data_IF_752133380025
#
_entry.id   IF_752133380025
#
_cell.length_a   1.000
_cell.length_b   1.000
_cell.length_c   1.000
_cell.angle_alpha   90.00
_cell.angle_beta   90.00
_cell.angle_gamma   90.00
#
_symmetry.space_group_name_H-M   'P 1'
#
loop_
_entity.id
_entity.type
_entity.pdbx_description
1 polymer ?
#
# COMPACT_ATOMS: atom_id res chain seq x y z
N UNK A 1 -76.50 -14.80 -46.94
CA UNK A 1 -75.29 -14.94 -45.55
C UNK A 1 -73.54 -15.18 -46.40
N UNK A 2 -73.39 -14.14 -46.88
CA UNK A 2 -71.62 -14.20 -47.20
C UNK A 2 -71.39 -12.90 -46.45
N UNK A 3 -71.60 -11.70 -46.30
CA UNK A 3 -71.30 -10.88 -46.06
C UNK A 3 -70.56 -10.53 -44.68
N UNK A 4 -71.43 -10.94 -44.23
CA UNK A 4 -70.89 -10.92 -41.87
C UNK A 4 -69.20 -12.11 -41.38
N UNK A 5 -69.09 -12.86 -42.60
CA UNK A 5 -68.25 -13.56 -41.93
C UNK A 5 -66.55 -12.94 -42.44
N UNK A 6 -66.74 -11.74 -43.64
CA UNK A 6 -65.32 -11.59 -43.64
C UNK A 6 -64.96 -9.95 -43.12
N UNK A 7 -66.34 -9.42 -42.39
CA UNK A 7 -66.04 -8.27 -41.70
C UNK A 7 -65.37 -8.56 -40.29
N UNK A 8 -65.89 -9.65 -39.53
CA UNK A 8 -65.34 -9.59 -38.76
C UNK A 8 -64.00 -10.24 -38.50
N UNK A 9 -63.65 -10.83 -39.66
CA UNK A 9 -62.37 -11.37 -39.71
C UNK A 9 -61.34 -10.42 -39.83
N UNK A 10 -61.72 -8.95 -40.96
CA UNK A 10 -61.31 -7.43 -40.82
C UNK A 10 -61.10 -6.81 -39.63
N UNK A 11 -61.95 -6.66 -38.58
CA UNK A 11 -61.56 -6.31 -37.33
C UNK A 11 -61.09 -6.90 -36.44
N UNK A 12 -60.28 -8.14 -37.03
CA UNK A 12 -59.85 -8.97 -35.91
C UNK A 12 -58.24 -8.35 -36.34
N UNK A 13 -58.00 -8.24 -37.45
CA UNK A 13 -56.62 -8.08 -38.02
C UNK A 13 -56.23 -6.45 -37.99
N UNK A 14 -57.48 -5.53 -37.91
CA UNK A 14 -57.37 -4.64 -37.23
C UNK A 14 -56.83 -4.41 -35.72
N UNK A 15 -57.23 -4.97 -35.38
CA UNK A 15 -57.45 -4.75 -33.38
C UNK A 15 -55.41 -5.50 -33.36
N UNK A 16 -55.36 -6.44 -34.25
CA UNK A 16 -54.02 -6.71 -33.81
C UNK A 16 -52.74 -5.61 -34.70
N UNK A 17 -53.18 -5.11 -35.74
CA UNK A 17 -52.23 -3.85 -36.33
C UNK A 17 -52.05 -3.19 -34.93
N UNK A 18 -53.62 -2.82 -34.76
CA UNK A 18 -53.37 -1.35 -33.63
C UNK A 18 -52.52 -1.91 -32.39
N UNK A 19 -52.53 -3.09 -31.78
CA UNK A 19 -51.72 -3.36 -30.77
C UNK A 19 -50.71 -3.38 -30.83
N UNK A 20 -49.88 -4.21 -32.36
CA UNK A 20 -48.64 -3.68 -32.76
C UNK A 20 -48.27 -2.40 -32.98
N UNK A 21 -48.69 -1.33 -33.19
CA UNK A 21 -48.73 -0.12 -33.54
C UNK A 21 -48.73 0.53 -32.11
N UNK A 22 -49.58 0.37 -31.04
CA UNK A 22 -49.44 0.92 -29.90
C UNK A 22 -47.86 0.08 -29.41
N UNK A 23 -47.88 -1.06 -29.45
CA UNK A 23 -46.74 -1.45 -28.51
C UNK A 23 -44.95 -1.39 -29.45
N UNK A 24 -45.34 -0.96 -30.90
CA UNK A 24 -43.95 -0.23 -31.34
C UNK A 24 -44.05 1.19 -31.37
N UNK A 25 -45.03 2.00 -30.64
CA UNK A 25 -44.86 3.25 -30.35
C UNK A 25 -44.75 3.29 -28.75
N UNK A 26 -44.72 2.64 -27.90
CA UNK A 26 -44.14 2.47 -26.68
C UNK A 26 -43.06 2.02 -26.37
N UNK A 27 -42.22 1.58 -27.24
CA UNK A 27 -40.65 0.91 -27.94
C UNK A 27 -40.27 1.79 -28.24
N UNK A 28 -40.38 3.01 -28.85
CA UNK A 28 -39.78 4.16 -29.63
C UNK A 28 -39.68 5.49 -28.47
N UNK A 29 -41.35 5.16 -27.72
CA UNK A 29 -40.58 6.31 -26.58
C UNK A 29 -40.20 6.08 -25.52
N UNK A 30 -39.62 4.63 -25.45
CA UNK A 30 -38.66 4.03 -24.45
C UNK A 30 -37.36 4.54 -25.32
N UNK A 31 -36.97 3.88 -26.52
CA UNK A 31 -35.80 3.93 -26.83
C UNK A 31 -35.46 5.79 -27.13
N UNK A 32 -36.27 6.84 -27.17
CA UNK A 32 -36.36 8.23 -26.96
C UNK A 32 -35.98 8.58 -25.39
N UNK A 33 -36.50 8.08 -24.58
CA UNK A 33 -36.24 8.94 -23.16
C UNK A 33 -34.84 8.00 -22.61
N UNK A 34 -34.31 6.80 -23.11
CA UNK A 34 -32.93 6.11 -23.14
C UNK A 34 -31.70 7.16 -23.77
N UNK A 35 -32.43 6.98 -25.05
CA UNK A 35 -30.72 8.04 -26.40
C UNK A 35 -31.07 9.10 -26.08
N UNK A 36 -32.09 10.18 -25.59
CA UNK A 36 -32.40 11.74 -25.59
C UNK A 36 -32.65 11.85 -24.14
N UNK A 37 -33.28 12.04 -23.93
CA UNK A 37 -33.65 12.42 -22.24
C UNK A 37 -32.46 11.92 -21.46
N UNK A 38 -32.12 10.46 -21.36
CA UNK A 38 -31.13 10.23 -20.27
C UNK A 38 -30.01 9.63 -20.68
N UNK A 39 -29.43 10.04 -22.32
CA UNK A 39 -27.98 9.74 -22.97
C UNK A 39 -27.23 9.92 -22.75
N UNK A 40 -27.06 11.26 -21.95
CA UNK A 40 -25.77 12.13 -21.43
C UNK A 40 -25.67 11.35 -20.10
N UNK A 41 -26.77 11.09 -19.01
CA UNK A 41 -26.44 10.04 -17.94
C UNK A 41 -26.08 8.62 -18.27
N UNK A 42 -26.54 7.94 -19.21
CA UNK A 42 -25.74 6.48 -19.92
C UNK A 42 -24.48 6.88 -20.45
N UNK A 43 -23.99 8.04 -20.62
CA UNK A 43 -22.76 7.89 -21.52
C UNK A 43 -21.94 8.38 -20.34
N UNK A 44 -22.18 9.24 -19.30
CA UNK A 44 -21.38 9.32 -18.32
C UNK A 44 -21.25 8.18 -17.50
N UNK A 45 -21.98 7.57 -17.06
CA UNK A 45 -22.14 6.34 -16.51
C UNK A 45 -21.12 5.32 -17.07
N UNK A 46 -21.19 5.36 -18.32
CA UNK A 46 -20.36 4.40 -19.44
C UNK A 46 -18.67 4.76 -19.47
N UNK A 47 -18.72 6.05 -19.30
CA UNK A 47 -17.05 6.77 -19.70
C UNK A 47 -16.92 6.55 -18.10
N UNK A 48 -17.79 6.78 -17.09
CA UNK A 48 -17.11 6.64 -16.04
C UNK A 48 -16.60 4.66 -15.13
N UNK A 49 -17.22 3.94 -16.20
CA UNK A 49 -16.62 2.97 -16.14
C UNK A 49 -15.44 1.60 -17.05
N UNK A 50 -15.10 2.95 -17.40
CA UNK A 50 -13.73 2.60 -18.32
C UNK A 50 -12.42 3.81 -17.90
N UNK A 51 -13.41 4.37 -16.82
CA UNK A 51 -12.14 5.59 -16.64
C UNK A 51 -12.01 5.32 -14.67
N UNK A 52 -10.94 5.33 -14.70
CA UNK A 52 -9.92 5.61 -13.18
C UNK A 52 -9.41 6.54 -12.69
N UNK A 53 -10.05 7.18 -11.58
CA UNK A 53 -8.74 8.23 -10.86
C UNK A 53 -8.11 7.46 -10.20
N UNK A 54 -6.66 7.60 -9.99
CA UNK A 54 -5.78 7.52 -9.52
C UNK A 54 -5.08 8.03 -8.41
N UNK A 55 -4.07 8.13 -7.77
CA UNK A 55 -3.50 9.12 -6.49
C UNK A 55 -2.04 9.42 -7.41
N UNK A 56 -1.98 10.47 -7.49
CA UNK A 56 0.32 10.74 -7.71
C UNK A 56 0.09 11.15 -6.75
N UNK A 57 1.44 10.29 -6.10
CA UNK A 57 1.92 10.59 -4.64
C UNK A 57 2.93 12.04 -4.98
N UNK A 58 2.47 13.11 -4.30
CA UNK A 58 3.84 13.84 -3.89
C UNK A 58 4.73 13.75 -3.32
N UNK A 59 5.95 13.77 -3.64
CA UNK A 59 7.27 14.04 -2.62
C UNK A 59 7.28 14.58 -1.59
N UNK A 60 7.81 14.06 -0.50
CA UNK A 60 7.69 14.42 0.93
C UNK A 60 9.08 15.57 1.15
N UNK A 61 8.77 16.90 1.89
CA UNK A 61 9.92 17.30 1.99
C UNK A 61 11.04 16.39 2.89
N UNK A 62 12.32 16.94 2.81
CA UNK A 62 13.36 16.71 2.84
C UNK A 62 13.53 16.74 4.21
N UNK A 63 14.69 16.48 5.55
CA UNK A 63 15.05 16.96 6.98
C UNK A 63 16.71 17.23 6.82
N UNK A 64 16.92 18.55 6.87
CA UNK A 64 18.81 18.78 7.13
C UNK A 64 18.67 19.28 8.50
N UNK A 65 19.79 19.15 8.78
CA UNK A 65 20.93 19.84 9.92
C UNK A 65 20.81 21.52 9.53
N UNK A 66 21.71 21.92 10.48
CA UNK A 66 21.79 23.60 10.25
C UNK A 66 22.95 24.01 8.93
N UNK A 67 23.74 23.12 8.61
CA UNK A 67 24.90 23.34 7.24
C UNK A 67 24.04 22.54 6.27
N UNK A 68 22.66 22.33 6.31
CA UNK A 68 22.15 21.52 5.05
C UNK A 68 22.92 20.14 4.90
N UNK A 69 23.33 19.50 5.51
CA UNK A 69 23.25 18.39 6.00
C UNK A 69 21.87 17.10 5.60
N UNK A 70 21.50 16.41 4.67
CA UNK A 70 20.54 15.61 4.37
C UNK A 70 20.50 14.19 5.11
N UNK A 71 20.08 14.31 6.60
CA UNK A 71 19.40 13.66 7.28
C UNK A 71 18.14 12.56 6.69
N UNK A 72 17.31 13.33 6.36
CA UNK A 72 16.52 12.15 5.61
C UNK A 72 16.35 12.91 4.15
N UNK A 73 15.83 12.16 3.55
CA UNK A 73 15.81 11.98 1.98
C UNK A 73 14.99 11.85 1.58
N UNK A 74 13.93 12.09 0.31
CA UNK A 74 13.02 11.09 -0.35
C UNK A 74 13.05 11.15 -1.50
N UNK A 75 13.10 9.96 -1.88
CA UNK A 75 13.33 9.48 -3.76
C UNK A 75 12.31 8.89 -4.12
N UNK A 76 12.47 9.16 -5.72
CA UNK A 76 11.32 8.00 -6.59
C UNK A 76 11.12 6.93 -6.28
N UNK A 77 10.50 6.08 -5.85
CA UNK A 77 10.21 4.90 -5.86
C UNK A 77 9.22 4.08 -6.58
N UNK A 78 9.02 2.59 -7.18
CA UNK A 78 8.00 2.35 -7.79
C UNK A 78 7.57 1.34 -7.52
N UNK A 79 5.81 1.09 -7.44
CA UNK A 79 5.58 0.01 -6.99
C UNK A 79 4.25 -0.42 -8.22
N UNK A 80 4.21 -1.96 -7.69
CA UNK A 80 3.37 -2.77 -8.65
C UNK A 80 1.93 -2.84 -7.68
N UNK A 81 0.99 -2.37 -8.66
CA UNK A 81 -0.65 -2.14 -8.43
C UNK A 81 -1.07 -3.41 -9.21
N UNK A 82 -2.14 -4.37 -8.93
CA UNK A 82 -3.02 -4.81 -9.32
C UNK A 82 -4.13 -4.68 -9.26
N UNK A 83 -5.28 -4.29 -9.90
CA UNK A 83 -6.38 -4.15 -10.59
C UNK A 83 -7.20 -5.45 -11.00
N UNK A 84 -8.38 -5.61 -10.51
CA UNK A 84 -9.72 -6.75 -10.61
C UNK A 84 -9.52 -6.37 -12.35
N UNK A 85 -9.57 -7.55 -13.10
CA UNK A 85 -9.87 -7.60 -14.58
C UNK A 85 -11.09 -8.24 -14.66
N UNK A 86 -11.62 -8.53 -15.93
CA UNK A 86 -12.44 -9.57 -16.39
C UNK A 86 -11.92 -11.19 -16.37
N UNK A 87 -10.87 -11.04 -15.87
CA UNK A 87 -10.28 -12.99 -15.53
C UNK A 87 -11.16 -13.73 -14.63
N UNK A 88 -10.76 -15.07 -14.89
CA UNK A 88 -11.03 -16.03 -14.23
C UNK A 88 -10.16 -16.53 -12.66
N UNK A 89 -10.30 -17.15 -12.28
CA UNK A 89 -9.67 -17.65 -10.68
C UNK A 89 -7.84 -18.47 -11.35
N UNK A 90 -8.41 -19.58 -12.66
CA UNK A 90 -7.08 -19.85 -13.00
C UNK A 90 -6.20 -18.74 -13.78
N UNK A 91 -6.87 -18.47 -14.56
CA UNK A 91 -6.37 -17.14 -15.18
C UNK A 91 -5.52 -15.94 -14.40
N UNK A 92 -5.87 -15.37 -13.34
CA UNK A 92 -5.67 -14.47 -12.46
C UNK A 92 -4.67 -15.23 -11.14
N UNK A 93 -4.82 -16.70 -10.92
CA UNK A 93 -3.53 -17.29 -10.66
C UNK A 93 -2.33 -17.47 -11.32
N UNK A 94 -2.54 -17.81 -12.59
CA UNK A 94 -1.29 -17.74 -13.16
C UNK A 94 -0.98 -16.76 -13.77
N UNK A 95 -1.29 -15.39 -13.82
CA UNK A 95 -1.34 -14.06 -14.21
C UNK A 95 -0.10 -14.07 -12.55
N UNK A 96 -0.95 -14.23 -11.27
CA UNK A 96 0.59 -14.03 -10.09
C UNK A 96 1.55 -14.38 -10.53
N UNK A 97 1.74 -15.51 -10.34
CA UNK A 97 2.78 -16.44 -10.57
C UNK A 97 3.83 -16.06 -11.34
N UNK A 98 3.12 -15.29 -12.76
CA UNK A 98 3.85 -14.62 -14.05
C UNK A 98 4.74 -13.72 -13.49
N UNK A 99 3.80 -12.44 -12.81
CA UNK A 99 4.24 -11.58 -11.81
C UNK A 99 5.70 -11.47 -11.08
N UNK A 100 5.59 -12.60 -10.25
CA UNK A 100 6.20 -13.10 -8.78
C UNK A 100 7.40 -13.28 -9.78
N UNK A 101 7.47 -14.18 -10.39
CA UNK A 101 8.86 -14.67 -11.48
C UNK A 101 9.12 -13.75 -11.91
N UNK A 102 8.92 -12.81 -12.41
CA UNK A 102 9.49 -11.91 -13.49
C UNK A 102 10.26 -10.70 -11.97
N UNK A 103 9.44 -10.68 -10.83
CA UNK A 103 9.83 -9.87 -9.66
C UNK A 103 10.85 -11.05 -9.22
N UNK A 104 10.87 -12.46 -8.29
CA UNK A 104 12.27 -12.64 -8.18
C UNK A 104 13.48 -12.90 -8.89
N UNK A 105 13.38 -12.68 -10.65
CA UNK A 105 14.00 -12.96 -11.39
C UNK A 105 15.29 -11.56 -11.59
N UNK A 106 14.70 -10.99 -11.06
CA UNK A 106 15.09 -9.46 -10.79
C UNK A 106 15.87 -9.01 -9.50
N UNK A 107 15.06 -10.41 -8.57
CA UNK A 107 15.70 -9.54 -7.09
C UNK A 107 14.60 -8.88 -6.37
N UNK A 108 13.87 -8.54 -6.96
CA UNK A 108 12.50 -7.85 -6.32
C UNK A 108 11.70 -8.49 -5.55
N UNK A 109 11.41 -8.43 -4.65
CA UNK A 109 10.39 -8.76 -3.25
C UNK A 109 8.85 -8.70 -3.71
N UNK A 110 7.83 -9.43 -2.92
CA UNK A 110 6.35 -9.19 -3.36
C UNK A 110 5.99 -9.17 -1.90
N UNK A 111 4.68 -8.32 -1.85
CA UNK A 111 3.89 -7.94 -0.54
C UNK A 111 3.89 -9.90 -0.12
N UNK A 112 4.02 -10.21 1.41
CA UNK A 112 3.53 -11.07 1.85
C UNK A 112 3.69 -11.36 2.86
N UNK A 113 1.78 -11.13 3.59
CA UNK A 113 1.73 -11.16 4.86
C UNK A 113 1.09 -12.71 5.20
N UNK A 114 0.81 -13.50 4.45
CA UNK A 114 0.25 -15.01 4.74
C UNK A 114 1.30 -15.70 5.99
N UNK A 115 0.66 -15.79 6.51
CA UNK A 115 1.56 -16.23 8.32
C UNK A 115 1.58 -17.86 8.36
N UNK A 116 1.74 -18.10 7.11
CA UNK A 116 2.31 -19.67 6.54
C UNK A 116 3.06 -20.58 5.60
N UNK A 117 3.72 -20.82 6.58
CA UNK A 117 5.35 -21.37 5.93
C UNK A 117 5.06 -22.78 5.02
N UNK A 118 5.62 -23.47 4.39
CA UNK A 118 5.51 -24.63 3.87
C UNK A 118 6.76 -24.95 3.57
N UNK A 119 7.40 -25.57 3.72
CA UNK A 119 8.96 -26.59 4.28
C UNK A 119 9.86 -26.30 5.13
N UNK A 120 9.36 -26.75 6.41
CA UNK A 120 7.93 -27.72 6.62
C UNK A 120 6.94 -26.81 6.59
N UNK A 121 5.75 -27.18 6.83
CA UNK A 121 4.47 -26.79 7.11
C UNK A 121 4.34 -25.61 8.62
N UNK A 122 4.75 -24.64 8.96
CA UNK A 122 4.28 -24.16 10.37
C UNK A 122 3.65 -22.41 9.96
N UNK A 123 3.38 -22.47 11.02
CA UNK A 123 2.80 -20.81 11.34
C UNK A 123 4.11 -19.63 11.39
N UNK A 124 4.34 -18.71 10.94
CA UNK A 124 5.51 -17.84 11.05
C UNK A 124 5.23 -17.24 12.01
N UNK A 125 4.57 -17.12 12.78
CA UNK A 125 4.01 -16.41 13.98
C UNK A 125 4.02 -17.64 15.60
N UNK A 126 4.05 -17.25 17.00
CA UNK A 126 4.15 -18.08 17.65
C UNK A 126 3.18 -17.73 18.53
N UNK A 127 2.81 -16.55 18.47
CA UNK A 127 1.32 -16.28 19.26
C UNK A 127 0.29 -17.27 19.18
N UNK A 128 -0.32 -18.01 19.75
CA UNK A 128 -1.54 -18.73 19.68
C UNK A 128 -2.75 -18.19 19.02
N UNK A 129 -2.66 -17.12 20.10
CA UNK A 129 -3.88 -16.28 19.77
C UNK A 129 -3.80 -15.27 18.88
N UNK A 130 -3.20 -14.95 17.96
CA UNK A 130 -2.90 -14.22 16.84
C UNK A 130 -3.44 -15.48 15.89
N UNK A 131 -2.87 -16.59 16.15
CA UNK A 131 -3.19 -17.44 15.20
C UNK A 131 -4.16 -17.66 15.32
N UNK A 132 -5.36 -17.61 16.55
CA UNK A 132 -6.78 -17.79 16.51
C UNK A 132 -7.53 -16.72 15.50
N UNK A 133 -7.20 -15.72 15.74
CA UNK A 133 -7.68 -15.03 15.52
C UNK A 133 -7.52 -14.42 14.06
N UNK A 134 -6.45 -14.86 13.33
CA UNK A 134 -6.10 -14.75 11.89
C UNK A 134 -7.28 -16.16 11.15
N UNK A 135 -7.13 -17.23 11.99
CA UNK A 135 -8.15 -18.45 11.31
C UNK A 135 -9.64 -17.65 11.18
N UNK A 136 -9.79 -17.15 12.67
CA UNK A 136 -11.82 -16.73 12.55
C UNK A 136 -11.42 -15.95 11.56
N UNK A 137 -10.70 -14.83 11.01
CA UNK A 137 -11.20 -13.51 10.40
C UNK A 137 -11.01 -14.31 8.90
N UNK A 138 -10.26 -15.41 8.59
CA UNK A 138 -10.33 -15.99 7.22
C UNK A 138 -11.54 -17.09 7.44
N UNK A 139 -12.32 -17.39 8.60
CA UNK A 139 -13.38 -18.40 8.04
C UNK A 139 -12.67 -19.70 7.88
N UNK A 140 -11.41 -19.96 9.13
CA UNK A 140 -10.73 -21.59 8.87
C UNK A 140 -11.33 -21.69 10.35
N UNK A 141 -11.03 -23.27 10.08
CA UNK A 141 -11.43 -24.13 11.80
C UNK A 141 -10.22 -23.77 12.53
N UNK A 142 -10.67 -23.16 13.54
CA UNK A 142 -9.51 -23.09 14.85
C UNK A 142 -8.81 -24.66 15.30
N UNK A 143 -9.22 -25.29 15.17
CA UNK A 143 -8.78 -26.66 15.10
C UNK A 143 -7.16 -26.83 14.23
N UNK A 144 -7.36 -26.39 13.14
CA UNK A 144 -6.77 -26.85 11.73
C UNK A 144 -5.18 -26.24 12.27
N UNK A 145 -4.20 -27.13 11.79
CA UNK A 145 -2.67 -26.99 11.46
C UNK A 145 -2.52 -26.09 10.39
N UNK A 146 -0.98 -26.11 10.41
CA UNK A 146 -0.57 -24.95 9.08
C UNK A 146 -0.45 -25.71 7.65
N UNK A 147 -0.86 -27.03 7.26
CA UNK A 147 -1.09 -27.67 6.65
C UNK A 147 -2.53 -27.42 6.41
N UNK A 148 -3.67 -27.95 6.97
CA UNK A 148 -4.86 -27.71 6.73
C UNK A 148 -5.10 -26.70 6.57
N UNK A 149 -4.73 -25.78 7.21
CA UNK A 149 -5.01 -24.05 6.21
C UNK A 149 -4.41 -23.95 5.55
N UNK A 150 -3.63 -24.57 4.80
CA UNK A 150 -2.42 -24.14 3.61
C UNK A 150 -4.21 -24.62 2.62
N UNK A 151 -4.06 -26.19 3.09
CA UNK A 151 -4.71 -27.16 2.05
C UNK A 151 -6.48 -26.27 1.88
N UNK A 152 -6.85 -25.73 2.97
CA UNK A 152 -8.33 -25.02 2.82
C UNK A 152 -8.24 -23.61 1.77
N UNK A 153 -7.26 -23.01 1.68
CA UNK A 153 -6.77 -21.55 0.92
C UNK A 153 -7.07 -21.84 -0.11
N UNK A 154 -5.76 -22.75 -0.33
CA UNK A 154 -5.68 -23.48 -1.60
C UNK A 154 -7.01 -23.79 -2.28
N UNK A 155 -7.62 -24.27 -1.95
CA UNK A 155 -9.05 -24.99 -2.34
C UNK A 155 -10.16 -23.51 -2.26
N UNK A 156 -10.11 -22.64 -1.19
CA UNK A 156 -10.93 -21.59 -1.44
C UNK A 156 -10.17 -20.69 -2.66
N UNK A 157 -8.84 -20.18 -3.04
CA UNK A 157 -8.31 -19.25 -4.25
C UNK A 157 -8.68 -20.28 -5.51
N UNK A 158 -9.05 -21.75 -5.28
CA UNK A 158 -8.88 -22.19 -6.76
C UNK A 158 -7.54 -22.68 -7.10
N UNK A 159 -6.59 -22.80 -6.12
CA UNK A 159 -5.17 -22.86 -6.68
C UNK A 159 -4.92 -24.43 -7.01
N UNK A 160 -4.52 -24.31 -8.68
CA UNK A 160 -4.43 -25.98 -9.17
C UNK A 160 -2.63 -26.52 -8.93
N UNK A 161 -2.12 -25.25 -8.94
CA UNK A 161 -0.42 -25.84 -8.81
C UNK A 161 -0.42 -27.25 -7.94
N UNK A 162 0.62 -27.55 -8.46
CA UNK A 162 1.05 -28.86 -8.27
C UNK A 162 1.72 -28.77 -6.69
N UNK A 163 3.07 -27.99 -7.30
CA UNK A 163 3.95 -27.62 -6.58
C UNK A 163 3.35 -26.30 -5.73
N UNK A 164 3.77 -26.93 -4.34
CA UNK A 164 3.54 -26.45 -2.96
C UNK A 164 4.62 -24.91 -2.64
N UNK A 165 5.59 -24.83 -3.01
CA UNK A 165 6.45 -23.43 -3.36
C UNK A 165 5.36 -22.56 -4.02
N UNK A 166 5.50 -22.83 -5.61
CA UNK A 166 4.51 -21.96 -6.37
C UNK A 166 3.17 -21.64 -5.79
N UNK A 167 2.38 -22.51 -5.58
CA UNK A 167 1.04 -22.61 -4.94
C UNK A 167 1.18 -21.65 -3.12
N UNK A 168 2.01 -21.96 -2.67
CA UNK A 168 2.28 -20.62 -1.91
C UNK A 168 1.94 -19.24 -2.23
N UNK A 169 3.18 -19.06 -2.82
CA UNK A 169 3.57 -17.61 -4.08
C UNK A 169 1.80 -17.24 -4.21
N UNK A 170 1.40 -18.20 -5.02
CA UNK A 170 0.38 -17.21 -5.76
C UNK A 170 -1.01 -16.93 -4.10
N UNK A 171 -0.71 -17.39 -2.97
CA UNK A 171 -1.91 -17.94 -1.92
C UNK A 171 -1.37 -16.48 -1.04
N UNK A 172 -0.27 -16.25 -1.26
CA UNK A 172 -0.06 -14.84 -0.86
C UNK A 172 -0.88 -13.80 -0.93
N UNK A 173 -0.47 -13.34 -3.03
CA UNK A 173 -0.79 -12.36 -3.60
C UNK A 173 -3.11 -12.83 -2.80
N UNK A 174 -3.21 -13.89 -3.11
CA UNK A 174 -4.65 -13.88 -3.35
C UNK A 174 -5.43 -13.58 -1.84
N UNK A 175 -4.23 -13.74 -0.51
CA UNK A 175 -4.46 -13.23 0.59
C UNK A 175 -4.42 -11.93 0.79
N UNK A 176 -3.64 -11.45 0.25
CA UNK A 176 -3.52 -9.44 0.00
C UNK A 176 -5.08 -9.35 -0.43
N UNK A 177 -5.57 -9.87 -1.73
CA UNK A 177 -6.88 -9.70 -2.67
C UNK A 177 -7.58 -9.82 -1.65
N UNK A 178 -7.81 -10.26 -1.07
CA UNK A 178 -8.77 -10.75 0.14
C UNK A 178 -9.03 -9.72 1.24
N UNK A 179 -7.66 -9.30 1.96
CA UNK A 179 -7.96 -8.43 3.19
C UNK A 179 -7.72 -7.06 2.55
N UNK A 180 -7.40 -6.52 1.39
CA UNK A 180 -7.13 -4.82 1.28
C UNK A 180 -8.56 -4.88 0.04
N UNK A 181 -9.23 -5.54 -0.37
CA UNK A 181 -10.39 -5.72 -1.00
C UNK A 181 -9.80 -4.75 -2.50
N UNK A 182 -10.69 -5.92 -3.52
CA UNK A 182 -9.97 -6.29 -5.19
C UNK A 182 -11.00 -5.86 -5.65
N UNK A 183 -11.00 -4.24 -6.40
CA UNK A 183 -11.56 -4.41 -7.98
C UNK A 183 -11.68 -3.56 -8.80
N UNK A 184 -11.82 -3.49 -9.94
CA UNK A 184 -11.25 -2.53 -11.17
C UNK A 184 -11.01 -1.09 -10.84
N UNK A 185 -11.24 -0.50 -9.28
CA UNK A 185 -11.22 1.26 -8.89
C UNK A 185 -10.01 0.98 -7.90
N UNK A 186 -10.31 0.14 -7.35
CA UNK A 186 -9.38 0.11 -6.33
C UNK A 186 -8.18 -1.43 -6.37
N UNK A 187 -6.86 -0.84 -6.40
CA UNK A 187 -5.84 -2.19 -6.89
C UNK A 187 -5.24 -2.88 -5.57
N UNK A 188 -4.50 -4.01 -5.51
CA UNK A 188 -3.78 -4.28 -4.41
C UNK A 188 -2.48 -4.03 -4.36
N UNK A 189 -1.35 -3.31 -3.31
CA UNK A 189 -0.19 -3.52 -4.03
C UNK A 189 0.55 -4.38 -3.71
N UNK A 190 1.34 -5.55 -5.10
CA UNK A 190 1.50 -6.42 -4.82
C UNK A 190 3.41 -6.45 -4.94
N UNK A 191 3.98 -5.71 -4.77
CA UNK A 191 5.39 -5.21 -4.61
C UNK A 191 5.42 -3.75 -4.62
N UNK A 192 6.27 -3.18 -3.56
CA UNK A 192 7.25 -2.07 -3.90
C UNK A 192 8.65 -2.01 -3.76
N UNK A 193 8.90 -0.99 -3.99
CA UNK A 193 10.19 -0.43 -4.40
C UNK A 193 10.68 -1.00 -5.30
N UNK A 194 10.20 -1.90 -6.41
CA UNK A 194 10.73 -2.51 -7.27
C UNK A 194 11.93 -1.88 -8.04
N UNK A 195 12.83 -2.82 -8.77
CA UNK A 195 14.03 -2.01 -9.63
C UNK A 195 13.40 -1.62 -10.65
N UNK A 196 14.51 -1.27 -11.60
CA UNK A 196 14.04 -0.22 -13.18
C UNK A 196 14.19 -2.11 -14.14
N UNK A 197 14.13 -2.93 -13.75
CA UNK A 197 14.85 -4.50 -14.75
C UNK A 197 13.16 -4.61 -14.70
N UNK A 198 12.62 -4.87 -13.19
CA UNK A 198 11.30 -5.54 -13.53
C UNK A 198 10.61 -4.12 -14.13
N UNK A 199 10.51 -2.73 -14.52
CA UNK A 199 9.71 -1.76 -14.55
C UNK A 199 9.92 -2.10 -16.20
N UNK A 200 10.85 -2.50 -16.45
CA UNK A 200 11.54 -2.30 -18.22
C UNK A 200 10.58 -3.87 -18.40
N UNK A 201 10.99 -5.01 -18.05
CA UNK A 201 9.81 -5.94 -18.47
C UNK A 201 8.57 -6.18 -18.38
N UNK A 202 7.89 -5.58 -17.05
CA UNK A 202 6.30 -5.63 -17.12
C UNK A 202 6.24 -4.38 -18.24
N UNK A 203 6.63 -3.32 -18.98
CA UNK A 203 6.18 -2.30 -19.91
C UNK A 203 6.72 -3.16 -21.14
N UNK A 204 8.03 -3.47 -21.01
CA UNK A 204 7.98 -4.53 -22.81
C UNK A 204 6.42 -5.27 -22.88
N UNK A 205 6.24 -6.32 -21.74
CA UNK A 205 5.66 -7.09 -21.97
C UNK A 205 4.28 -7.28 -21.35
N UNK A 206 3.88 -5.63 -21.59
CA UNK A 206 2.38 -5.45 -20.70
C UNK A 206 1.56 -6.40 -21.48
N UNK A 207 1.18 -6.97 -22.56
CA UNK A 207 -0.34 -7.83 -22.90
C UNK A 207 -0.10 -8.89 -22.40
N UNK A 208 0.95 -9.15 -22.02
CA UNK A 208 1.39 -10.69 -20.88
C UNK A 208 1.15 -10.80 -19.62
N UNK A 209 0.36 -9.25 -19.07
CA UNK A 209 0.26 -8.96 -17.72
C UNK A 209 -0.89 -8.55 -17.12
N UNK A 210 -2.29 -9.17 -17.06
CA UNK A 210 -3.57 -8.52 -17.19
C UNK A 210 -3.59 -7.84 -15.36
N UNK A 211 -3.96 -6.00 -15.86
CA UNK A 211 -4.23 -5.74 -15.01
C UNK A 211 -3.29 -4.89 -13.87
N UNK A 212 -2.22 -5.12 -14.07
CA UNK A 212 -0.91 -4.40 -13.95
C UNK A 212 -0.96 -2.81 -13.50
N UNK A 213 -0.45 -2.28 -12.92
CA UNK A 213 0.05 -1.04 -13.48
C UNK A 213 1.31 -0.25 -12.33
N UNK A 214 2.20 0.41 -12.94
CA UNK A 214 3.24 0.25 -12.38
C UNK A 214 3.06 2.07 -11.62
N UNK A 215 2.97 2.32 -10.20
CA UNK A 215 2.94 3.58 -10.06
C UNK A 215 4.57 3.81 -9.25
N UNK A 216 4.32 5.17 -8.88
CA UNK A 216 5.49 6.35 -9.00
C UNK A 216 5.24 6.71 -7.27
N UNK A 217 5.83 6.17 -6.43
CA UNK A 217 5.76 6.54 -5.00
C UNK A 217 7.07 7.03 -4.19
N UNK A 218 6.38 8.00 -3.43
CA UNK A 218 7.95 8.70 -2.50
C UNK A 218 8.61 7.52 -1.66
N UNK A 219 9.80 7.56 -1.66
CA UNK A 219 10.57 6.50 -0.68
C UNK A 219 11.18 6.97 0.35
N UNK A 220 11.08 6.86 1.64
CA UNK A 220 11.63 8.49 2.33
C UNK A 220 13.15 7.22 3.11
N UNK A 221 14.55 7.91 2.94
CA UNK A 221 15.63 7.38 3.30
C UNK A 221 16.33 8.24 4.28
N UNK A 222 16.95 7.19 5.30
CA UNK A 222 17.32 7.87 6.45
C UNK A 222 18.84 7.47 6.26
N UNK A 223 19.67 8.94 5.71
CA UNK A 223 20.62 8.87 5.23
C UNK A 223 21.69 8.49 5.78
N UNK A 224 21.83 8.11 7.48
CA UNK A 224 22.76 8.50 8.27
C UNK A 224 22.15 7.22 9.69
N UNK A 225 21.81 6.41 9.25
CA UNK A 225 21.72 4.89 10.09
C UNK A 225 20.75 5.80 11.18
N UNK A 226 20.96 5.25 12.45
CA UNK A 226 20.39 5.28 13.56
C UNK A 226 20.69 7.64 13.78
N UNK A 227 21.52 7.54 13.54
CA UNK A 227 21.75 9.17 13.53
C UNK A 227 20.39 10.31 13.79
N UNK A 228 20.55 10.72 15.00
CA UNK A 228 19.32 11.80 15.93
C UNK A 228 18.13 10.34 15.31
N UNK A 229 17.99 9.28 15.56
CA UNK A 229 16.79 8.69 15.43
C UNK A 229 15.70 9.27 16.50
N UNK A 230 15.62 9.61 17.62
CA UNK A 230 14.57 9.76 18.84
C UNK A 230 14.67 11.48 18.24
N UNK A 231 14.63 12.23 17.61
CA UNK A 231 14.68 13.39 17.08
C UNK A 231 14.13 13.40 15.39
N UNK A 232 14.59 12.76 15.01
CA UNK A 232 13.97 12.78 13.42
C UNK A 232 12.68 12.21 13.79
N UNK A 233 12.42 11.41 14.30
CA UNK A 233 11.59 9.85 14.47
C UNK A 233 11.54 9.36 13.56
N UNK A 234 10.17 8.49 12.63
CA UNK A 234 9.74 7.73 11.98
C UNK A 234 8.33 7.37 10.97
N UNK A 235 8.62 7.48 9.40
CA UNK A 235 7.54 7.30 8.52
C UNK A 235 7.41 5.92 8.78
N UNK A 236 5.98 5.79 8.68
CA UNK A 236 5.20 3.71 8.97
C UNK A 236 3.87 4.35 7.46
N UNK A 237 3.69 3.17 7.68
CA UNK A 237 2.58 2.96 7.52
C UNK A 237 1.23 3.42 7.51
N UNK A 238 0.04 3.97 7.03
CA UNK A 238 -0.96 4.63 7.91
C UNK A 238 -1.90 3.62 8.36
N UNK A 239 -2.30 3.35 9.69
CA UNK A 239 -3.44 2.74 10.30
C UNK A 239 -4.69 3.19 10.10
N UNK A 240 -5.61 2.07 9.83
CA UNK A 240 -6.93 2.15 9.86
C UNK A 240 -7.44 3.03 11.01
N UNK A 241 -7.26 3.01 11.99
CA UNK A 241 -7.48 4.41 13.07
C UNK A 241 -6.97 5.31 13.17
N UNK A 242 -5.76 5.64 12.73
CA UNK A 242 -5.08 6.85 11.93
C UNK A 242 -5.75 7.66 10.92
N UNK A 243 -5.86 6.28 9.67
CA UNK A 243 -6.89 7.10 8.61
C UNK A 243 -8.35 8.02 9.11
N UNK A 244 -8.55 7.21 10.32
CA UNK A 244 -10.36 7.66 10.63
C UNK A 244 -10.37 9.08 11.41
N UNK A 245 -8.97 9.83 11.71
CA UNK A 245 -8.20 10.26 12.70
C UNK A 245 -7.73 11.59 11.84
N UNK A 246 -7.21 11.43 10.74
CA UNK A 246 -6.68 12.45 10.08
C UNK A 246 -7.17 13.09 9.15
N UNK A 247 -8.38 13.02 8.82
CA UNK A 247 -9.70 13.22 7.96
C UNK A 247 -9.38 12.92 6.19
N UNK A 248 -9.75 13.46 5.45
CA UNK A 248 -9.80 13.65 3.94
C UNK A 248 -8.29 14.12 3.40
N UNK A 249 -8.15 12.80 2.68
CA UNK A 249 -6.72 12.80 1.59
C UNK A 249 -5.72 12.46 2.17
N UNK A 250 -5.77 11.17 2.88
CA UNK A 250 -5.16 10.61 2.77
C UNK A 250 -5.20 8.51 1.90
N UNK A 251 -4.41 7.69 1.61
CA UNK A 251 -4.63 6.90 1.10
C UNK A 251 -4.32 6.25 2.44
N UNK A 252 -4.95 4.34 2.24
CA UNK A 252 -4.38 3.47 3.12
C UNK A 252 -3.08 3.48 3.07
N UNK A 253 -2.30 3.57 1.99
CA UNK A 253 -1.01 3.05 1.45
C UNK A 253 -0.11 4.10 1.82
N UNK A 254 -0.48 5.24 2.19
CA UNK A 254 0.51 6.53 2.23
C UNK A 254 1.32 6.11 3.43
N UNK A 255 2.74 6.80 3.56
CA UNK A 255 3.27 6.81 4.78
C UNK A 255 3.26 7.99 5.43
N UNK A 256 2.50 8.10 6.89
CA UNK A 256 2.76 9.19 7.92
C UNK A 256 3.79 8.72 8.73
N UNK A 257 4.28 10.21 9.18
CA UNK A 257 4.87 10.68 10.39
C UNK A 257 4.39 10.18 11.16
N UNK A 258 4.89 8.96 12.49
CA UNK A 258 4.70 8.29 13.60
C UNK A 258 5.12 8.89 15.20
N UNK A 259 6.43 9.15 15.10
CA UNK A 259 7.26 10.07 15.85
C UNK A 259 8.00 11.40 15.38
N UNK A 260 8.74 12.08 16.33
CA UNK A 260 9.20 13.25 16.12
C UNK A 260 9.60 14.04 15.27
N UNK A 261 10.04 14.40 14.61
CA UNK A 261 10.04 15.76 13.35
C UNK A 261 8.95 15.42 12.63
N UNK A 262 9.28 13.91 12.20
CA UNK A 262 8.56 13.47 11.20
C UNK A 262 6.47 13.11 11.17
N UNK A 263 6.27 12.92 12.11
CA UNK A 263 4.97 13.11 13.16
C UNK A 263 5.11 14.45 13.20
N UNK A 264 5.74 15.82 14.42
CA UNK A 264 5.02 17.29 14.50
C UNK A 264 5.07 17.76 13.17
N UNK A 265 5.69 17.87 11.68
CA UNK A 265 5.84 18.29 10.84
C UNK A 265 5.40 17.86 9.92
N UNK A 266 4.46 16.55 10.06
CA UNK A 266 4.05 15.90 8.84
C UNK A 266 2.90 16.80 7.95
N UNK A 267 2.55 17.84 8.56
CA UNK A 267 1.44 19.15 7.50
C UNK A 267 2.33 19.60 6.94
N UNK A 268 3.49 19.85 6.89
CA UNK A 268 4.39 20.71 6.05
C UNK A 268 5.47 19.30 5.17
N UNK A 269 5.92 18.31 5.79
CA UNK A 269 6.80 17.36 5.17
C UNK A 269 5.69 16.47 4.25
N UNK A 270 4.15 16.18 4.22
CA UNK A 270 4.04 14.87 3.43
C UNK A 270 3.76 15.69 1.88
N UNK A 271 3.39 17.51 1.81
CA UNK A 271 3.11 17.83 0.48
C UNK A 271 1.79 17.85 0.19
N UNK A 272 1.16 17.58 -1.03
CA UNK A 272 -0.65 17.50 -1.35
C UNK A 272 -0.35 16.55 -2.50
N UNK A 273 -0.79 15.06 -2.65
CA UNK A 273 -0.81 14.33 -3.63
C UNK A 273 -1.93 14.76 -4.95
N UNK A 274 -2.00 14.74 -5.98
CA UNK A 274 -2.07 15.26 -7.02
C UNK A 274 -3.04 13.74 -7.74
N UNK A 275 -3.86 13.99 -8.48
CA UNK A 275 -4.76 13.02 -9.42
C UNK A 275 -4.28 12.71 -10.89
N UNK A 276 -4.48 11.22 -11.10
CA UNK A 276 -4.40 11.11 -12.32
C UNK A 276 -5.27 10.29 -12.97
N UNK A 277 -6.17 10.03 -14.09
CA UNK A 277 -7.03 9.48 -14.82
C UNK A 277 -6.46 8.46 -16.00
N UNK A 278 -7.12 7.52 -15.26
CA UNK A 278 -6.90 6.52 -16.36
C UNK A 278 -8.02 5.93 -17.05
N UNK A 279 -7.73 6.24 -19.15
CA UNK A 279 -8.62 5.65 -19.39
C UNK A 279 -8.24 3.87 -20.35
N UNK A 280 -9.62 3.00 -20.19
CA UNK A 280 -9.53 1.43 -20.05
C UNK A 280 -10.10 1.22 -21.45
N UNK A 281 -10.24 0.13 -22.03
CA UNK A 281 -10.76 -0.61 -22.92
C UNK A 281 -11.61 -1.71 -21.99
N UNK A 282 -12.28 -1.87 -22.68
CA UNK A 282 -13.72 -3.23 -22.23
C UNK A 282 -12.93 -4.12 -21.77
N UNK A 283 -11.34 -4.42 -21.55
CA UNK A 283 -10.39 -5.68 -20.82
C UNK A 283 -9.82 -5.34 -20.12
N UNK A 284 -9.73 -3.77 -19.67
CA UNK A 284 -9.37 -3.49 -18.50
C UNK A 284 -7.48 -2.93 -18.96
N UNK A 285 -7.26 -2.98 -20.67
CA UNK A 285 -6.23 -2.40 -21.20
C UNK A 285 -5.76 -1.13 -20.84
N UNK A 286 -4.69 -0.63 -19.92
CA UNK A 286 -4.80 1.34 -20.33
C UNK A 286 -4.83 1.89 -21.68
N UNK A 287 -5.87 2.63 -22.26
CA UNK A 287 -5.19 2.79 -23.46
C UNK A 287 -5.05 4.65 -23.83
N UNK A 288 -5.00 5.01 -22.27
CA UNK A 288 -5.02 6.21 -22.58
C UNK A 288 -4.44 6.86 -21.01
N UNK A 289 -3.82 7.87 -20.42
CA UNK A 289 -3.04 8.45 -19.09
C UNK A 289 -3.04 9.89 -19.32
N UNK A 290 -3.70 10.71 -18.35
CA UNK A 290 -3.07 12.17 -17.84
C UNK A 290 -3.51 12.66 -16.63
N UNK A 291 -2.44 13.41 -16.36
CA UNK A 291 -2.87 13.87 -14.93
C UNK A 291 -4.11 15.32 -15.15
N UNK A 292 -4.67 15.10 -13.77
CA UNK A 292 -5.68 16.27 -13.60
C UNK A 292 -5.32 17.11 -12.86
N UNK A 293 -4.94 16.70 -11.33
CA UNK A 293 -4.47 17.61 -10.55
C UNK A 293 -2.66 17.55 -10.24
N UNK A 294 -2.02 18.28 -10.58
CA UNK A 294 -0.17 17.98 -10.35
C UNK A 294 -0.44 17.78 -8.78
N UNK A 295 0.93 16.91 -7.99
CA UNK A 295 0.99 16.80 -6.56
C UNK A 295 2.02 18.31 -6.68
N UNK A 296 1.89 18.46 -5.34
CA UNK A 296 2.41 19.54 -4.80
C UNK A 296 3.62 18.89 -3.63
N UNK A 297 4.69 19.08 -3.93
CA UNK A 297 5.80 18.78 -3.50
C UNK A 297 5.96 19.05 -1.62
N UNK A 298 6.27 18.50 -0.41
CA UNK A 298 6.22 18.94 0.69
C UNK A 298 7.25 19.85 1.07
N UNK A 299 7.11 20.44 1.98
CA UNK A 299 8.58 22.00 2.49
C UNK A 299 9.45 21.14 3.50
N UNK A 300 10.49 21.36 2.89
CA UNK A 300 11.91 20.81 3.84
C UNK A 300 11.82 21.52 4.92
N UNK A 301 12.45 20.74 6.07
CA UNK A 301 12.39 21.65 7.31
C UNK A 301 13.88 21.05 7.72
N UNK A 302 14.74 22.07 7.89
CA UNK A 302 15.51 22.60 8.41
C UNK A 302 15.81 22.76 10.47
N UNK A 303 16.77 21.78 10.90
CA UNK A 303 16.87 21.90 12.18
C UNK A 303 17.98 22.77 12.90
N UNK A 304 17.89 23.14 13.79
CA UNK A 304 18.99 23.50 14.66
C UNK A 304 20.30 22.52 15.17
N UNK A 305 20.11 21.39 14.67
CA UNK A 305 21.12 20.30 14.79
C UNK A 305 22.15 20.36 13.72
N UNK A 306 23.29 19.92 14.58
CA UNK A 306 24.17 19.68 13.55
C UNK A 306 24.75 18.41 13.62
N UNK A 307 24.79 17.87 12.28
CA UNK A 307 24.98 16.38 12.08
C UNK A 307 26.30 15.95 13.27
N UNK A 308 27.50 16.56 12.94
CA UNK A 308 28.92 16.46 13.58
C UNK A 308 28.78 16.35 14.88
N UNK A 309 28.15 17.29 15.84
CA UNK A 309 27.91 17.66 17.26
C UNK A 309 26.76 16.22 17.85
N UNK A 310 26.34 16.12 16.92
CA UNK A 310 24.90 14.68 16.95
C UNK A 310 25.66 13.35 17.44
N UNK A 311 26.70 13.58 15.98
CA UNK A 311 27.57 11.74 16.16
C UNK A 311 28.55 11.77 17.24
N UNK A 312 28.97 13.01 17.84
CA UNK A 312 30.34 12.95 18.82
C UNK A 312 29.32 12.59 19.85
N UNK A 313 28.29 13.13 20.37
CA UNK A 313 27.19 13.26 21.29
C UNK A 313 26.97 11.78 21.77
N UNK A 314 25.91 11.25 20.56
CA UNK A 314 25.49 9.79 20.79
C UNK A 314 26.70 9.08 20.79
N UNK A 315 27.54 8.74 20.32
CA UNK A 315 29.00 8.11 20.18
C UNK A 315 29.30 8.22 21.75
N UNK A 316 29.91 9.52 22.61
CA UNK A 316 30.06 9.52 23.73
C UNK A 316 29.42 9.25 24.68
N UNK A 317 27.76 9.23 24.59
CA UNK A 317 26.88 8.85 25.31
C UNK A 317 26.82 6.97 25.34
N UNK A 318 26.66 6.66 24.09
CA UNK A 318 27.15 5.31 24.15
C UNK A 318 28.55 4.64 24.52
N UNK A 319 29.61 5.10 24.21
CA UNK A 319 31.00 4.54 24.89
C UNK A 319 30.88 4.78 26.41
N UNK A 320 30.14 5.77 27.00
CA UNK A 320 30.20 5.79 28.58
C UNK A 320 29.28 5.13 29.26
N UNK A 321 27.89 4.79 28.98
CA UNK A 321 27.31 3.96 29.52
C UNK A 321 27.80 2.52 29.31
N UNK A 322 28.26 2.17 27.88
CA UNK A 322 28.72 0.87 28.22
C UNK A 322 29.89 1.00 28.85
N UNK A 323 30.74 1.70 29.53
CA UNK A 323 32.11 2.05 29.79
C UNK A 323 31.76 2.14 31.84
N UNK A 324 30.65 2.30 32.08
CA UNK A 324 29.61 2.74 33.26
C UNK A 324 29.26 1.00 33.80
N UNK A 325 28.82 0.48 32.63
CA UNK A 325 28.22 -0.99 33.07
C UNK A 325 29.42 -1.86 33.01
N UNK A 326 30.92 -1.54 32.37
CA UNK A 326 31.51 -2.73 32.94
C UNK A 326 32.27 -2.38 34.19
N UNK A 327 32.35 -1.37 34.70
CA UNK A 327 33.29 -0.81 36.04
C UNK A 327 34.37 -0.18 35.53
N UNK A 328 34.49 0.38 34.05
CA UNK A 328 35.48 1.12 33.76
C UNK A 328 35.80 2.76 34.70
N UNK A 329 34.80 2.99 35.03
CA UNK A 329 34.87 3.88 36.22
C UNK A 329 35.04 3.75 37.77
N UNK A 330 35.84 2.75 38.23
CA UNK A 330 35.90 2.25 39.49
C UNK A 330 34.45 0.50 39.72
N UNK A 331 33.47 1.35 39.97
CA UNK A 331 32.31 0.36 40.27
C UNK A 331 30.95 -0.02 39.07
N UNK A 332 30.78 -1.03 38.91
CA UNK A 332 29.83 -1.08 37.80
C UNK A 332 28.85 -0.95 38.24
N UNK A 333 27.97 -0.23 37.76
CA UNK A 333 26.54 0.15 37.76
C UNK A 333 25.51 -0.29 36.47
N UNK A 334 24.63 -0.76 36.87
CA UNK A 334 23.57 -1.21 35.82
C UNK A 334 22.49 -0.07 34.59
N UNK A 335 23.69 0.86 34.09
CA UNK A 335 23.49 1.90 33.02
C UNK A 335 23.61 1.25 31.74
N UNK A 336 21.96 1.92 31.68
CA UNK A 336 21.30 1.22 30.36
C UNK A 336 21.09 2.02 29.35
N UNK A 337 20.57 3.16 29.85
CA UNK A 337 19.96 4.44 28.98
C UNK A 337 20.65 5.66 29.35
N UNK A 338 20.84 6.73 28.66
CA UNK A 338 20.79 8.11 29.14
C UNK A 338 20.66 8.95 28.05
N UNK A 339 20.41 10.51 28.15
CA UNK A 339 20.51 11.49 27.05
C UNK A 339 21.32 12.18 27.21
N UNK A 340 21.80 12.78 26.27
CA UNK A 340 22.73 14.56 26.03
C UNK A 340 22.06 15.39 25.12
N UNK A 341 22.11 16.82 26.15
CA UNK A 341 21.52 17.60 25.14
C UNK A 341 23.01 18.82 25.23
N UNK A 342 23.10 19.07 24.13
CA UNK A 342 24.05 20.45 23.51
C UNK A 342 23.15 21.81 23.05
N UNK A 343 23.90 22.62 24.03
CA UNK A 343 22.80 23.96 23.67
C UNK A 343 23.84 25.33 23.62
N UNK A 344 23.76 26.16 22.35
CA UNK A 344 23.86 27.48 22.07
C UNK A 344 23.50 28.32 23.45
N UNK A 345 24.47 28.47 24.14
CA UNK A 345 23.96 29.06 25.42
C UNK A 345 23.28 31.20 25.23
N UNK A 346 23.81 31.21 23.68
CA UNK A 346 23.80 32.81 23.18
C UNK A 346 22.54 32.58 22.32
N UNK A 347 22.13 31.61 21.76
CA UNK A 347 21.21 31.75 20.81
C UNK A 347 19.53 30.93 21.22
N UNK A 348 20.03 29.92 22.34
CA UNK A 348 18.92 28.58 22.97
C UNK A 348 18.90 27.36 21.91
N UNK A 349 19.90 27.68 20.32
CA UNK A 349 19.47 26.64 19.41
C UNK A 349 20.18 25.28 20.16
N UNK A 350 19.46 24.12 19.84
CA UNK A 350 20.00 23.01 20.73
C UNK A 350 20.69 22.33 19.19
N UNK A 351 21.88 22.10 19.44
CA UNK A 351 23.14 21.96 18.70
C UNK A 351 23.18 20.26 18.85
N UNK A 352 22.48 19.73 19.47
CA UNK A 352 22.59 17.88 19.63
C UNK A 352 21.44 17.57 20.66
N UNK A 353 20.92 16.27 20.46
CA UNK A 353 20.11 16.08 21.22
C UNK A 353 20.26 14.48 21.24
N UNK A 354 21.29 13.67 21.73
CA UNK A 354 21.12 12.23 22.30
C UNK A 354 20.30 11.56 22.82
N UNK A 355 19.72 10.46 22.81
CA UNK A 355 19.63 9.74 23.72
C UNK A 355 19.74 8.10 23.42
N UNK A 356 20.16 7.04 24.38
CA UNK A 356 20.63 6.29 24.01
C UNK A 356 19.91 5.17 25.11
N UNK A 357 19.17 3.97 24.42
CA UNK A 357 20.20 3.03 22.92
C UNK A 357 19.22 4.09 22.07
N UNK A 358 19.49 3.77 20.61
CA UNK A 358 19.02 3.93 19.52
C UNK A 358 18.20 2.93 18.99
N UNK A 359 17.85 3.31 18.13
CA UNK A 359 16.82 2.69 16.69
C UNK A 359 17.62 2.96 15.16
N UNK A 360 17.16 2.22 14.08
CA UNK A 360 17.24 2.31 12.80
C UNK A 360 15.69 2.60 12.38
N UNK A 361 15.91 3.54 12.48
CA UNK A 361 14.13 4.60 11.47
C UNK A 361 13.84 3.78 10.37
N UNK A 362 15.13 3.46 9.19
CA UNK A 362 14.64 3.37 8.29
C UNK A 362 13.59 1.73 8.20
N UNK A 363 14.45 0.93 9.29
CA UNK A 363 13.14 -0.51 9.04
C UNK A 363 12.02 -0.19 9.34
N UNK A 364 11.42 1.09 9.79
CA UNK A 364 9.71 1.14 9.74
C UNK A 364 9.03 1.60 8.89
N UNK A 365 9.94 2.28 7.79
CA UNK A 365 9.57 3.04 6.44
C UNK A 365 8.92 1.37 5.72
N UNK A 366 9.40 0.38 5.83
CA UNK A 366 9.19 -1.03 4.92
C UNK A 366 8.53 -1.78 5.79
N UNK A 367 8.15 -1.97 7.13
CA UNK A 367 7.63 -2.31 7.89
C UNK A 367 8.23 -3.30 8.74
N UNK A 368 8.45 -3.26 10.11
CA UNK A 368 9.36 -3.91 11.02
C UNK A 368 9.29 -4.93 11.29
N UNK A 369 9.70 -6.43 11.57
CA UNK A 369 9.93 -7.83 11.97
C UNK A 369 9.41 -7.45 13.05
N UNK A 370 8.01 -8.71 13.70
CA UNK A 370 8.38 -8.49 15.07
C UNK A 370 9.16 -8.96 15.81
N UNK A 371 10.06 -9.49 15.54
CA UNK A 371 11.34 -10.25 16.42
C UNK A 371 12.11 -8.67 16.77
N UNK A 372 12.33 -8.14 15.20
CA UNK A 372 13.12 -6.63 15.88
C UNK A 372 12.86 -5.51 16.18
N UNK A 373 11.18 -5.54 16.19
CA UNK A 373 10.65 -4.62 17.11
C UNK A 373 10.51 -4.90 17.97
N UNK A 374 10.67 -6.17 18.85
CA UNK A 374 10.37 -6.42 19.71
C UNK A 374 11.62 -6.52 20.93
N UNK A 375 13.04 -6.32 20.06
CA UNK A 375 14.23 -5.95 20.51
C UNK A 375 14.19 -4.73 20.36
N UNK A 376 13.83 -3.95 20.14
CA UNK A 376 13.88 -2.65 20.55
C UNK A 376 13.04 -2.63 21.32
N UNK A 377 12.06 -2.93 21.87
CA UNK A 377 11.23 -2.39 22.93
C UNK A 377 11.57 -2.88 24.40
N UNK A 378 12.30 -4.23 24.55
CA UNK A 378 13.21 -5.09 25.51
C UNK A 378 14.13 -4.28 25.59
N UNK A 379 15.11 -3.93 24.52
CA UNK A 379 16.03 -2.61 25.27
C UNK A 379 15.96 -1.20 25.60
N UNK A 380 14.38 -0.60 25.03
CA UNK A 380 13.96 0.45 25.30
C UNK A 380 14.45 1.59 24.71
N UNK A 381 14.50 1.15 23.68
CA UNK A 381 15.44 2.16 22.21
C UNK A 381 14.25 2.70 21.24
N UNK A 382 12.94 2.41 21.83
CA UNK A 382 11.78 2.87 21.22
C UNK A 382 11.14 3.90 22.15
N UNK A 383 11.56 4.00 23.34
CA UNK A 383 11.43 5.15 24.56
C UNK A 383 11.98 6.09 24.26
N UNK A 384 11.15 7.24 24.05
CA UNK A 384 11.65 9.08 24.17
C UNK A 384 11.72 9.33 25.75
N UNK A 385 13.42 9.51 26.00
CA UNK A 385 14.02 9.89 27.55
C UNK A 385 14.26 11.25 28.04
#
# INVERSE_FOLDING_TARGET
MKGEKNDNINLRYNIIVVIICIIGFILLLQLFNLQIINGNDYRAMSSARLTRETTVYADRGEILDRNGVKFVTTSTGYSLDLYKTTTNNDELNNNILKIIKVLEENGDSYVDNLIIDVNPFKFSIDNEDSIKKWKKSNGINEDYNAEQCFNYLKEKYEIKNEDVEEARKIMAIRYEITQNGYSTVRPVEIANNITKNSILKFSEENSNFSGIDIITKPVVTYNNGSLASHVLGYCGKITQSELENVGDGYDKNELIGKTGIQYVFEKYLRGKNGKRQIDMDVNGNITGEYITEEPIVGSDVELTIDANIQAVAEKALKDDIEKISNGGYAEKFEAKAGAVVVMNTKTGEILALASYPDYEPQLFVNGISTDKYNEYRESEALYNR
#
